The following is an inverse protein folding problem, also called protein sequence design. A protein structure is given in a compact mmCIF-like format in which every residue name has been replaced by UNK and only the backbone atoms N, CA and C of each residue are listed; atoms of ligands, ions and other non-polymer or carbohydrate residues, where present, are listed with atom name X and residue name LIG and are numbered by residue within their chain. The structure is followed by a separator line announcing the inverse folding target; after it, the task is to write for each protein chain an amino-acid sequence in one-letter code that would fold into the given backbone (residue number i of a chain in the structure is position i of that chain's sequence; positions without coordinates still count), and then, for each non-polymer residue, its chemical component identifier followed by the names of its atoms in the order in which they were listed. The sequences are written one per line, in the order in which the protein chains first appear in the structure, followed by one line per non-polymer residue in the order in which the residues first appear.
data_IF_075723446752
#
_entry.id   IF_075723446752
#
_cell.length_a   1.000
_cell.length_b   1.000
_cell.length_c   1.000
_cell.angle_alpha   90.00
_cell.angle_beta   90.00
_cell.angle_gamma   90.00
#
_symmetry.space_group_name_H-M   'P 1'
#
loop_
_entity.id
_entity.type
_entity.pdbx_description
1 polymer ?
#
# COMPACT_ATOMS: atom_id res chain seq x y z
N UNK A 1 -4.67 22.21 10.36
CA UNK A 1 -3.20 22.14 10.08
C UNK A 1 -2.46 22.63 8.87
N UNK A 2 -1.46 22.77 8.90
CA UNK A 2 -0.59 23.73 7.61
C UNK A 2 -0.17 22.22 6.94
N UNK A 3 -0.87 22.15 5.94
CA UNK A 3 -0.04 21.32 4.85
C UNK A 3 1.47 22.48 4.32
N UNK A 4 2.69 21.49 4.79
CA UNK A 4 3.86 22.02 4.53
C UNK A 4 3.74 21.09 2.67
N UNK A 5 4.10 22.76 1.78
CA UNK A 5 4.72 22.84 0.63
C UNK A 5 5.65 22.39 0.09
N UNK A 6 6.25 21.23 -0.32
CA UNK A 6 7.29 21.05 -0.59
C UNK A 6 7.77 20.90 -2.26
N UNK A 7 8.32 21.96 -2.67
CA UNK A 7 8.79 22.32 -3.84
C UNK A 7 9.84 21.68 -4.49
N UNK A 8 9.64 21.29 -6.30
CA UNK A 8 10.50 20.99 -7.12
C UNK A 8 11.65 19.78 -6.86
N UNK A 9 11.21 18.62 -7.99
CA UNK A 9 11.96 17.54 -7.19
C UNK A 9 11.78 16.26 -6.33
N UNK A 10 10.86 16.72 -5.63
CA UNK A 10 10.39 15.98 -5.13
C UNK A 10 9.23 15.14 -5.49
N UNK A 11 8.85 13.72 -5.52
CA UNK A 11 7.32 13.32 -6.11
C UNK A 11 6.65 13.26 -4.37
N UNK A 12 5.78 13.76 -4.56
CA UNK A 12 4.52 13.98 -3.07
C UNK A 12 4.07 12.44 -3.42
N UNK A 13 4.50 11.05 -2.47
CA UNK A 13 3.82 9.87 -3.02
C UNK A 13 2.99 9.80 -1.06
N UNK A 14 1.75 9.87 -1.86
CA UNK A 14 1.13 9.71 -0.21
C UNK A 14 1.08 7.55 -0.01
N UNK A 15 1.10 7.44 0.67
CA UNK A 15 1.30 5.99 0.85
C UNK A 15 0.41 5.65 2.63
N UNK A 16 -0.62 4.76 2.39
CA UNK A 16 -1.30 4.80 3.58
C UNK A 16 -0.56 2.58 3.31
N UNK A 17 -0.65 2.29 4.81
CA UNK A 17 -0.16 1.26 5.22
C UNK A 17 -1.21 0.68 6.23
N UNK A 18 -1.73 -0.44 5.62
CA UNK A 18 -2.93 -1.23 6.04
C UNK A 18 -2.74 -2.78 6.24
N UNK A 19 -2.35 -3.51 7.89
CA UNK A 19 -2.05 -4.77 8.30
C UNK A 19 -3.49 -5.67 7.73
N UNK A 20 -3.41 -6.47 6.91
CA UNK A 20 -3.55 -7.70 6.92
C UNK A 20 -3.62 -8.91 8.10
N UNK A 21 -4.37 -8.88 9.42
CA UNK A 21 -4.00 -10.12 10.09
C UNK A 21 -5.06 -11.27 9.92
N UNK A 22 -4.18 -12.23 9.53
CA UNK A 22 -5.42 -13.81 9.85
C UNK A 22 -5.94 -13.50 11.09
N UNK A 23 -7.80 -14.08 10.99
CA UNK A 23 -8.42 -14.24 12.38
C UNK A 23 -7.95 -16.00 13.12
N UNK A 24 -7.88 -15.65 14.55
CA UNK A 24 -7.93 -16.63 15.11
C UNK A 24 -8.64 -18.23 14.67
N UNK A 25 -8.14 -19.32 15.32
CA UNK A 25 -8.62 -20.35 14.67
C UNK A 25 -9.70 -20.67 15.28
N UNK A 26 -9.88 -20.05 16.47
CA UNK A 26 -11.33 -20.41 16.89
C UNK A 26 -12.31 -19.37 16.42
N UNK A 27 -12.03 -18.19 15.27
CA UNK A 27 -12.79 -17.80 14.76
C UNK A 27 -13.29 -18.03 13.20
N UNK A 28 -12.60 -18.84 13.02
CA UNK A 28 -13.02 -19.49 11.80
C UNK A 28 -13.40 -20.95 11.63
N UNK A 29 -14.02 -21.61 10.58
CA UNK A 29 -14.67 -22.66 10.25
C UNK A 29 -13.47 -23.40 10.06
N UNK A 30 -13.73 -24.89 10.68
CA UNK A 30 -12.22 -25.92 10.84
C UNK A 30 -11.75 -26.40 9.48
N UNK A 31 -12.46 -26.01 8.33
CA UNK A 31 -12.20 -26.35 6.82
C UNK A 31 -11.68 -24.84 6.42
N UNK A 32 -11.41 -24.31 6.92
CA UNK A 32 -10.68 -22.51 6.59
C UNK A 32 -9.38 -22.75 6.24
N UNK A 33 -9.10 -22.17 4.84
CA UNK A 33 -8.03 -21.87 4.61
C UNK A 33 -7.15 -21.07 5.44
N UNK A 34 -5.71 -21.86 5.15
CA UNK A 34 -4.53 -21.01 6.04
C UNK A 34 -4.21 -19.26 5.85
N UNK A 35 -4.74 -18.62 6.62
CA UNK A 35 -4.44 -17.09 5.71
C UNK A 35 -3.06 -16.93 6.31
N UNK A 36 -2.31 -16.33 5.30
CA UNK A 36 -0.94 -15.41 6.22
C UNK A 36 -1.05 -14.16 5.91
N UNK A 37 -0.31 -13.64 7.56
CA UNK A 37 -0.48 -12.06 7.18
C UNK A 37 0.32 -11.41 6.32
N UNK A 38 -0.06 -9.77 5.99
CA UNK A 38 0.35 -9.19 4.97
C UNK A 38 0.41 -8.02 5.64
N UNK A 39 0.76 -7.14 4.40
CA UNK A 39 0.61 -5.30 3.88
C UNK A 39 -0.18 -5.02 2.89
N UNK A 40 -1.32 -4.29 2.81
CA UNK A 40 -1.84 -3.40 1.82
C UNK A 40 -1.07 -1.94 1.57
N UNK A 41 -0.50 -1.80 0.85
CA UNK A 41 0.13 -0.46 0.65
C UNK A 41 -0.86 0.36 -0.51
N UNK A 42 -1.70 0.98 -0.25
CA UNK A 42 -2.49 2.30 -1.45
C UNK A 42 -1.55 3.56 -1.55
N UNK A 43 -1.05 3.48 -2.46
CA UNK A 43 -0.30 4.71 -3.49
C UNK A 43 -0.85 5.46 -3.84
N UNK A 44 -1.44 6.75 -3.25
CA UNK A 44 -2.15 7.96 -3.69
C UNK A 44 -1.15 9.03 -4.02
N UNK A 45 -1.51 9.51 -5.06
CA UNK A 45 -1.03 11.16 -5.81
C UNK A 45 0.47 10.82 -5.99
N UNK A 46 0.57 9.56 -6.85
CA UNK A 46 2.02 8.89 -7.33
C UNK A 46 2.00 9.53 -8.35
N UNK A 47 3.28 9.47 -9.26
CA UNK A 47 3.42 9.36 -10.78
C UNK A 47 5.07 8.85 -10.90
N UNK A 48 4.77 7.49 -11.49
CA UNK A 48 5.70 6.55 -11.36
C UNK A 48 5.56 6.28 -12.24
N UNK A 49 7.11 5.89 -13.33
CA UNK A 49 7.50 5.45 -14.46
C UNK A 49 7.13 4.16 -14.54
N UNK A 50 6.97 3.49 -15.38
CA UNK A 50 6.71 2.01 -15.40
C UNK A 50 8.06 1.11 -15.53
N UNK A 51 9.18 1.59 -15.72
CA UNK A 51 10.39 1.17 -16.06
C UNK A 51 10.58 1.24 -14.76
N UNK A 52 10.22 2.17 -13.28
CA UNK A 52 10.90 1.94 -11.95
C UNK A 52 9.92 1.84 -10.92
N UNK A 53 8.86 1.06 -11.35
CA UNK A 53 7.30 0.43 -11.08
C UNK A 53 8.21 -0.35 -10.07
N UNK A 54 8.72 -1.31 -10.39
CA UNK A 54 9.08 -2.33 -9.82
C UNK A 54 10.26 -2.14 -8.77
N UNK A 55 10.82 -1.44 -9.20
CA UNK A 55 12.00 -1.50 -8.50
C UNK A 55 11.80 -0.13 -6.63
N UNK A 56 10.52 0.50 -7.06
CA UNK A 56 9.93 1.23 -6.16
C UNK A 56 9.10 0.13 -5.14
N UNK A 57 8.46 -0.95 -6.08
CA UNK A 57 7.68 -1.83 -5.35
C UNK A 57 8.77 -2.95 -4.66
N UNK A 58 9.57 -3.15 -5.25
CA UNK A 58 10.95 -3.87 -4.32
C UNK A 58 11.74 -3.30 -3.26
N UNK A 59 11.88 -2.11 -2.98
CA UNK A 59 12.74 -1.16 -2.39
C UNK A 59 11.64 -0.88 -1.18
N UNK A 60 10.24 -0.52 -1.24
CA UNK A 60 8.88 -0.02 -0.04
C UNK A 60 8.95 -2.04 0.37
N UNK A 61 8.72 -2.68 -0.29
CA UNK A 61 9.02 -4.19 0.45
C UNK A 61 9.56 -4.50 1.53
N UNK A 62 11.20 -4.08 1.02
CA UNK A 62 12.14 -4.95 1.75
C UNK A 62 12.05 -3.52 2.65
N UNK A 63 11.68 -2.36 2.98
CA UNK A 63 12.18 -1.51 3.95
C UNK A 63 10.48 -1.90 5.03
N UNK A 64 9.38 -2.14 4.24
CA UNK A 64 8.28 -2.36 5.21
C UNK A 64 8.14 -3.99 5.89
N UNK A 65 8.41 -4.88 4.91
CA UNK A 65 8.71 -6.06 6.20
C UNK A 65 9.56 -6.16 6.83
N UNK A 66 10.77 -5.27 6.81
CA UNK A 66 12.07 -5.52 8.17
C UNK A 66 11.28 -4.68 8.95
N UNK A 67 10.39 -3.33 8.77
CA UNK A 67 10.54 -2.43 9.88
C UNK A 67 8.90 -2.95 10.86
N UNK A 68 8.33 -3.80 9.78
CA UNK A 68 7.13 -3.85 10.66
C UNK A 68 7.23 -5.31 11.40
N UNK A 69 7.65 -6.23 10.64
CA UNK A 69 8.19 -7.20 11.54
C UNK A 69 8.50 -7.37 12.72
N UNK A 70 7.43 -8.28 13.51
CA UNK A 70 7.37 -8.28 15.06
C UNK A 70 7.02 -9.96 15.57
N UNK A 71 7.46 -10.17 16.82
CA UNK A 71 6.87 -11.49 17.20
C UNK A 71 5.70 -11.96 16.99
N UNK A 72 4.09 -10.90 17.08
CA UNK A 72 2.77 -11.13 17.44
C UNK A 72 2.63 -10.67 15.68
N UNK A 73 3.23 -10.43 14.37
CA UNK A 73 2.97 -9.93 13.20
C UNK A 73 3.92 -10.18 12.24
N UNK A 74 4.22 -10.73 11.55
CA UNK A 74 5.33 -10.95 10.90
C UNK A 74 5.18 -10.97 9.05
N UNK A 75 4.37 -9.97 8.39
CA UNK A 75 3.81 -10.09 6.90
C UNK A 75 4.59 -10.80 5.90
N UNK A 76 4.11 -11.78 5.18
CA UNK A 76 4.69 -12.51 4.15
C UNK A 76 5.24 -11.70 3.00
N UNK A 77 4.10 -10.74 2.38
CA UNK A 77 3.98 -10.26 1.31
C UNK A 77 3.52 -8.93 1.40
N UNK A 78 3.41 -7.54 0.17
CA UNK A 78 2.95 -6.74 0.47
C UNK A 78 1.95 -6.39 -0.88
N UNK A 79 0.74 -5.81 -1.02
CA UNK A 79 -0.25 -5.93 -1.82
C UNK A 79 -0.18 -4.43 -2.49
N UNK A 80 -0.18 -4.22 -3.53
CA UNK A 80 -0.03 -2.70 -4.20
C UNK A 80 -1.11 -2.39 -4.74
N UNK A 81 -1.82 -1.21 -4.35
CA UNK A 81 -2.76 -0.61 -4.79
C UNK A 81 -3.05 0.60 -5.17
N UNK A 82 -3.11 1.11 -6.21
CA UNK A 82 -2.77 2.28 -7.43
C UNK A 82 -4.48 2.81 -7.19
N UNK A 83 -4.69 3.49 -6.76
CA UNK A 83 -6.25 3.85 -6.83
C UNK A 83 -6.16 4.81 -8.31
N UNK A 84 -6.73 4.47 -9.12
CA UNK A 84 -6.98 5.45 -10.29
C UNK A 84 -8.17 6.89 -10.38
N UNK A 85 -7.96 7.75 -10.79
CA UNK A 85 -8.59 8.95 -10.27
C UNK A 85 -10.32 8.39 -10.43
N UNK A 86 -11.36 9.05 -9.05
CA UNK A 86 -12.76 8.82 -9.81
C UNK A 86 -13.04 9.30 -10.83
N UNK A 87 -13.72 8.68 -11.49
CA UNK A 87 -14.15 9.29 -13.48
C UNK A 87 -14.92 10.48 -13.55
N UNK A 88 -15.49 11.14 -12.02
CA UNK A 88 -15.74 12.69 -11.47
C UNK A 88 -15.42 13.43 -12.15
N UNK A 89 -13.78 13.43 -12.35
CA UNK A 89 -12.45 14.28 -11.79
C UNK A 89 -12.37 14.38 -13.77
N UNK A 90 -12.50 13.65 -14.89
CA UNK A 90 -12.52 13.53 -16.13
C UNK A 90 -13.64 14.57 -16.79
N UNK A 91 -15.04 14.65 -16.17
CA UNK A 91 -16.24 15.30 -16.88
C UNK A 91 -16.13 16.58 -16.68
N UNK A 92 -15.33 16.97 -15.76
CA UNK A 92 -14.71 18.50 -14.66
C UNK A 92 -13.72 18.99 -15.84
N UNK A 93 -12.71 18.35 -16.41
CA UNK A 93 -11.94 18.57 -16.86
C UNK A 93 -12.21 18.72 -18.68
N UNK A 94 -13.15 18.51 -19.51
CA UNK A 94 -13.85 18.58 -20.32
C UNK A 94 -14.72 19.21 -20.81
N UNK A 95 -15.52 19.94 -19.57
CA UNK A 95 -16.67 21.01 -19.46
C UNK A 95 -15.91 22.12 -19.30
#
# INVERSE_FOLDING_TARGET
MPRKIFTANHAIISKRIIPGLPLEADEIPEDAPEARPYLIVIVEDASIDLTELVHFESAVTDALLQALSRETFKPEFIQFFYPTPSIEEEETLLS
#
